data_IF_369213199904
#
_entry.id   IF_369213199904
#
_cell.length_a   1.000
_cell.length_b   1.000
_cell.length_c   1.000
_cell.angle_alpha   90.00
_cell.angle_beta   90.00
_cell.angle_gamma   90.00
#
_symmetry.space_group_name_H-M   'P 1'
#
loop_
_entity.id
_entity.type
_entity.pdbx_description
1 polymer ?
#
# COMPACT_ATOMS: atom_id res chain seq x y z
N UNK A 1 3.65 0.34 35.05
CA UNK A 1 3.47 -0.96 33.80
C UNK A 1 4.41 -1.31 33.04
N UNK A 2 5.37 -1.21 32.56
CA UNK A 2 7.13 -1.91 32.62
C UNK A 2 7.72 -2.62 33.92
N UNK A 3 7.11 -2.49 34.83
CA UNK A 3 7.81 -3.26 36.13
C UNK A 3 7.90 -4.77 36.33
N UNK A 4 7.32 -5.33 34.92
CA UNK A 4 7.33 -6.83 34.88
C UNK A 4 8.64 -6.99 33.94
N UNK A 5 8.80 -5.84 33.37
CA UNK A 5 10.11 -6.17 32.68
C UNK A 5 11.93 -6.51 33.43
N UNK A 6 12.30 -7.53 33.01
CA UNK A 6 13.27 -7.63 33.87
C UNK A 6 14.52 -6.37 33.26
N UNK A 7 14.97 -6.49 34.52
CA UNK A 7 16.42 -5.59 34.04
C UNK A 7 17.66 -6.09 33.74
N UNK A 8 17.40 -7.56 34.16
CA UNK A 8 18.63 -8.58 33.54
C UNK A 8 17.76 -10.29 33.09
N UNK A 9 18.13 -10.45 31.97
CA UNK A 9 19.16 -9.42 31.15
C UNK A 9 18.18 -7.98 30.34
N UNK A 10 19.36 -7.04 30.00
CA UNK A 10 19.07 -6.18 29.65
C UNK A 10 18.44 -5.57 28.74
N UNK A 11 16.91 -4.89 28.30
CA UNK A 11 16.55 -5.02 27.45
C UNK A 11 17.25 -4.29 26.52
N UNK A 12 17.20 -4.31 24.81
CA UNK A 12 18.07 -4.21 23.70
C UNK A 12 17.53 -3.26 22.61
N UNK A 13 18.12 -2.59 22.17
CA UNK A 13 17.26 -1.80 20.50
C UNK A 13 18.49 -2.40 19.90
N UNK A 14 18.37 -2.83 18.73
CA UNK A 14 19.29 -3.19 17.67
C UNK A 14 18.69 -2.79 16.41
N UNK A 15 19.47 -2.01 15.61
CA UNK A 15 19.29 -1.54 14.04
C UNK A 15 19.73 -2.96 13.44
N UNK A 16 18.70 -3.28 12.49
CA UNK A 16 18.67 -4.50 11.58
C UNK A 16 18.95 -3.46 10.11
N UNK A 17 19.09 -2.48 9.79
CA UNK A 17 19.48 -1.78 8.77
C UNK A 17 18.67 -1.42 7.86
N UNK A 18 19.02 -0.97 6.66
CA UNK A 18 17.88 0.26 6.07
C UNK A 18 17.23 -0.22 5.26
N UNK A 19 15.77 -0.68 5.26
CA UNK A 19 14.91 -1.08 4.18
C UNK A 19 14.73 0.03 3.46
N UNK A 20 13.77 -0.26 2.00
CA UNK A 20 13.84 0.78 1.09
C UNK A 20 12.81 1.97 1.23
N UNK A 21 11.79 1.75 2.44
CA UNK A 21 10.83 2.85 3.15
C UNK A 21 11.38 3.39 4.62
N UNK A 22 12.61 2.75 5.09
CA UNK A 22 13.15 3.18 6.59
C UNK A 22 13.92 2.62 7.21
N UNK A 23 14.14 2.65 8.08
CA UNK A 23 15.14 2.41 9.06
C UNK A 23 14.49 1.43 9.84
N UNK A 24 15.31 -0.09 9.60
CA UNK A 24 14.20 -1.41 10.60
C UNK A 24 15.49 -1.23 12.43
N UNK A 25 14.89 -1.48 12.89
CA UNK A 25 14.88 -1.54 14.51
C UNK A 25 14.32 -2.88 15.00
N UNK A 26 15.20 -3.50 15.91
CA UNK A 26 14.19 -4.69 16.83
C UNK A 26 14.54 -4.17 18.37
N UNK A 27 13.44 -4.44 18.56
CA UNK A 27 13.32 -4.09 20.18
C UNK A 27 13.30 -5.61 21.18
N UNK A 28 14.27 -6.34 21.73
CA UNK A 28 14.48 -7.22 22.58
C UNK A 28 14.22 -6.84 24.03
N UNK A 29 13.08 -7.66 24.64
CA UNK A 29 13.09 -7.32 26.12
C UNK A 29 12.40 -8.94 26.93
N UNK A 30 12.86 -8.74 28.46
CA UNK A 30 12.64 -10.24 28.93
C UNK A 30 11.71 -9.99 29.72
N UNK A 31 10.21 -10.84 29.86
CA UNK A 31 9.56 -10.78 30.79
C UNK A 31 9.59 -12.24 31.81
N UNK A 32 9.66 -12.06 32.69
CA UNK A 32 9.42 -12.92 34.03
C UNK A 32 7.95 -13.93 33.73
N UNK A 33 7.22 -13.32 33.50
CA UNK A 33 5.59 -14.47 33.43
C UNK A 33 5.12 -14.18 31.75
N UNK A 34 5.36 -15.40 31.34
CA UNK A 34 4.78 -15.20 30.45
C UNK A 34 3.81 -15.51 29.40
N UNK A 35 2.65 -15.54 30.73
CA UNK A 35 1.23 -15.55 30.63
C UNK A 35 1.03 -13.99 29.88
N UNK A 36 1.42 -12.91 30.64
CA UNK A 36 1.46 -11.44 30.22
C UNK A 36 1.98 -10.80 29.12
N UNK A 37 2.72 -12.07 28.09
CA UNK A 37 3.38 -11.37 26.91
C UNK A 37 2.48 -10.31 26.38
N UNK A 38 1.50 -10.37 26.10
CA UNK A 38 0.35 -9.84 24.88
C UNK A 38 0.21 -8.40 25.59
N UNK A 39 -0.48 -8.24 26.85
CA UNK A 39 -0.47 -6.85 27.90
C UNK A 39 0.82 -6.19 27.93
N UNK A 40 1.70 -7.01 28.10
CA UNK A 40 3.32 -6.41 28.43
C UNK A 40 3.69 -5.93 26.75
N UNK A 41 3.63 -6.52 25.86
CA UNK A 41 3.90 -6.15 24.25
C UNK A 41 3.23 -5.00 23.87
N UNK A 42 1.70 -4.96 24.56
CA UNK A 42 1.35 -3.61 23.99
C UNK A 42 1.36 -2.50 24.93
N UNK A 43 1.48 -2.71 26.17
CA UNK A 43 1.96 -1.53 27.00
C UNK A 43 3.54 -0.78 26.40
N UNK A 44 4.34 -1.58 26.56
CA UNK A 44 5.64 -1.18 25.45
C UNK A 44 5.74 -0.80 24.36
N UNK A 45 4.71 -1.13 23.14
CA UNK A 45 4.64 -0.32 21.74
C UNK A 45 3.93 0.63 22.26
N UNK A 46 3.11 0.82 23.16
CA UNK A 46 2.28 2.37 23.13
C UNK A 46 3.19 3.58 24.10
N UNK A 47 4.40 3.14 24.37
CA UNK A 47 5.19 3.59 24.79
C UNK A 47 6.56 4.06 23.96
N UNK A 48 6.67 2.99 23.32
CA UNK A 48 7.76 3.45 21.93
C UNK A 48 7.01 4.59 21.10
N UNK A 49 5.85 4.14 20.95
CA UNK A 49 4.86 5.07 19.74
C UNK A 49 4.87 5.95 20.20
N UNK A 50 4.91 6.59 21.62
CA UNK A 50 4.84 7.75 22.41
C UNK A 50 6.33 8.81 22.36
N UNK A 51 7.30 7.89 22.53
CA UNK A 51 8.08 8.62 22.21
C UNK A 51 8.69 8.88 21.02
N UNK A 52 8.55 7.94 20.31
CA UNK A 52 9.18 8.40 18.52
C UNK A 52 7.97 9.29 18.15
N UNK A 53 6.66 9.43 18.97
CA UNK A 53 5.69 10.35 18.03
C UNK A 53 6.06 12.28 18.57
N UNK A 54 6.19 11.89 20.07
CA UNK A 54 7.31 13.27 21.30
C UNK A 54 8.67 13.61 19.82
N UNK A 55 9.12 12.72 19.06
CA UNK A 55 10.50 13.30 18.57
C UNK A 55 10.19 13.34 17.25
N UNK A 56 8.89 13.30 17.11
CA UNK A 56 8.97 13.45 15.23
C UNK A 56 9.34 12.41 14.70
N UNK A 57 9.53 11.06 15.23
CA UNK A 57 9.60 9.92 14.28
C UNK A 57 8.23 8.72 13.67
N UNK A 58 7.95 9.40 12.80
CA UNK A 58 6.65 8.56 11.96
C UNK A 58 7.24 7.14 11.83
N UNK A 59 6.75 6.47 12.65
CA UNK A 59 6.89 4.80 12.62
C UNK A 59 6.15 4.17 11.32
N UNK A 60 6.74 3.58 10.35
CA UNK A 60 6.32 2.97 8.84
C UNK A 60 6.04 1.18 9.89
N UNK A 61 4.09 1.33 10.65
CA UNK A 61 3.86 0.10 10.71
C UNK A 61 3.17 -0.45 9.11
N UNK A 62 3.81 -1.69 9.43
CA UNK A 62 3.30 -2.51 7.82
C UNK A 62 1.86 -2.27 7.59
N UNK A 63 1.32 -1.53 6.68
CA UNK A 63 0.34 -0.90 6.56
C UNK A 63 -0.61 -2.01 6.53
N UNK A 64 -0.51 -3.43 5.59
CA UNK A 64 -0.88 -4.31 5.46
C UNK A 64 -1.81 -4.82 7.04
N UNK A 65 -1.11 -4.97 8.00
CA UNK A 65 -1.40 -5.23 9.53
C UNK A 65 -2.72 -4.28 10.18
N UNK A 66 -2.98 -2.86 9.96
CA UNK A 66 -3.43 -2.18 9.79
C UNK A 66 -4.34 -2.50 8.50
N UNK A 67 -4.41 -2.31 7.56
CA UNK A 67 -5.45 -2.81 6.65
C UNK A 67 -6.41 -4.00 7.16
N UNK A 68 -5.82 -4.94 7.37
CA UNK A 68 -6.51 -6.54 7.63
C UNK A 68 -6.94 -6.84 8.57
N UNK A 69 -6.79 -5.01 9.63
CA UNK A 69 -7.17 -5.46 11.42
C UNK A 69 -8.91 -5.81 11.38
N UNK A 70 -9.17 -6.65 11.87
CA UNK A 70 -10.84 -7.09 12.31
C UNK A 70 -11.56 -5.36 13.19
N UNK A 71 -10.83 -4.44 13.45
CA UNK A 71 -11.22 -3.57 13.62
C UNK A 71 -11.52 -2.71 12.28
N UNK A 72 -12.42 -2.86 11.95
CA UNK A 72 -13.43 -2.51 10.60
C UNK A 72 -13.01 -0.43 10.49
N UNK A 73 -13.58 0.03 12.16
CA UNK A 73 -13.13 1.49 11.72
C UNK A 73 -11.67 1.62 11.77
N UNK A 74 -10.48 1.22 12.03
CA UNK A 74 -9.43 1.65 12.12
C UNK A 74 -9.20 0.90 10.36
N UNK A 75 -9.47 0.18 10.27
CA UNK A 75 -8.75 -0.81 8.49
C UNK A 75 -9.42 0.74 8.08
N UNK A 76 -10.76 1.18 7.93
CA UNK A 76 -11.05 2.43 7.15
C UNK A 76 -10.54 3.41 7.48
N UNK A 77 -10.01 4.15 8.51
CA UNK A 77 -9.31 5.37 8.59
C UNK A 77 -7.78 5.40 8.10
N UNK A 78 -7.10 4.03 8.02
CA UNK A 78 -6.09 3.81 7.24
C UNK A 78 -6.43 3.95 5.65
N UNK A 79 -7.27 3.22 5.18
CA UNK A 79 -7.51 3.15 3.69
C UNK A 79 -8.03 5.01 3.41
N UNK A 80 -8.46 6.17 4.07
CA UNK A 80 -8.82 6.44 4.28
C UNK A 80 -7.36 7.79 3.78
N UNK A 81 -6.83 7.94 5.30
CA UNK A 81 -5.81 8.58 5.02
C UNK A 81 -4.91 8.11 3.39
N UNK A 82 -4.75 6.49 2.88
CA UNK A 82 -4.11 6.73 2.01
C UNK A 82 -4.74 7.20 0.45
N UNK A 83 -5.99 6.99 0.83
CA UNK A 83 -6.76 7.75 -0.79
C UNK A 83 -6.13 9.06 -0.44
N UNK A 84 -6.60 9.91 0.38
CA UNK A 84 -6.04 11.26 0.57
C UNK A 84 -4.83 11.72 0.11
N UNK A 85 -3.90 10.73 -0.23
CA UNK A 85 -2.28 11.10 -0.49
C UNK A 85 -2.53 10.58 -1.80
N UNK A 86 -3.20 10.36 -2.45
CA UNK A 86 -3.48 10.00 -3.57
C UNK A 86 -3.62 11.08 -4.63
N UNK A 87 -2.93 12.07 -5.49
CA UNK A 87 -3.03 13.24 -5.93
C UNK A 87 -4.70 13.20 -7.43
N UNK A 88 -4.74 12.19 -7.38
CA UNK A 88 -5.77 11.98 -8.62
C UNK A 88 -7.33 11.80 -7.84
N UNK A 89 -7.30 11.25 -7.07
CA UNK A 89 -8.82 11.57 -5.67
C UNK A 89 -8.44 12.51 -4.88
N UNK A 90 -7.74 13.82 -4.86
CA UNK A 90 -8.04 14.56 -3.64
C UNK A 90 -8.74 15.83 -4.48
N UNK A 91 -9.60 15.75 -5.53
CA UNK A 91 -10.76 16.47 -6.42
C UNK A 91 -12.26 16.11 -5.79
N UNK A 92 -12.11 14.91 -5.21
CA UNK A 92 -13.43 14.12 -4.30
C UNK A 92 -13.73 14.99 -3.19
N UNK A 93 -15.01 14.78 -2.53
CA UNK A 93 -15.47 15.37 -1.34
C UNK A 93 -15.25 14.35 -0.67
N UNK A 94 -15.30 14.77 1.03
CA UNK A 94 -15.16 14.10 2.18
C UNK A 94 -16.00 13.06 1.96
N UNK A 95 -17.31 13.17 1.80
CA UNK A 95 -18.51 11.99 1.60
C UNK A 95 -17.97 11.04 0.65
N UNK A 96 -17.53 11.35 -0.61
CA UNK A 96 -16.84 9.89 -1.78
C UNK A 96 -15.80 10.01 -1.45
N UNK A 97 -14.96 10.47 -0.87
CA UNK A 97 -13.32 9.43 -0.09
C UNK A 97 -14.00 8.80 0.81
N UNK A 98 -14.78 9.22 2.05
CA UNK A 98 -15.02 7.85 2.81
C UNK A 98 -16.22 6.90 2.22
N UNK A 99 -16.84 7.14 0.96
CA UNK A 99 -17.49 5.98 -0.06
C UNK A 99 -16.77 5.22 -0.32
N UNK A 100 -15.70 5.84 -0.91
CA UNK A 100 -14.69 5.07 -1.94
C UNK A 100 -13.78 3.97 -0.35
N UNK A 101 -13.38 4.73 0.37
CA UNK A 101 -12.39 3.51 1.36
C UNK A 101 -13.17 2.49 1.85
N UNK A 102 -14.60 2.44 2.23
CA UNK A 102 -15.51 1.68 2.13
C UNK A 102 -15.66 0.69 1.36
N UNK A 103 -15.32 0.70 0.04
CA UNK A 103 -15.26 -0.26 -1.55
C UNK A 103 -14.19 -0.80 -1.52
N UNK A 104 -13.18 -0.09 -1.11
CA UNK A 104 -11.61 -0.74 -1.48
C UNK A 104 -11.36 -2.00 -0.45
N UNK A 105 -10.80 -3.19 -1.13
CA UNK A 105 -10.31 -4.45 -0.54
C UNK A 105 -9.01 -4.32 0.02
N UNK A 106 -8.51 -4.71 0.36
CA UNK A 106 -7.17 -4.79 0.97
C UNK A 106 -6.70 -6.28 0.57
N UNK A 107 -5.75 -6.42 -0.30
CA UNK A 107 -5.17 -7.65 -0.70
C UNK A 107 -3.86 -8.02 -0.93
N UNK A 108 -3.27 -9.08 0.05
CA UNK A 108 -1.77 -9.45 -0.03
C UNK A 108 -1.35 -10.01 -1.20
N UNK A 109 -0.67 -9.86 -1.86
CA UNK A 109 -0.12 -10.85 -2.83
C UNK A 109 1.77 -11.25 -2.53
N UNK A 110 1.94 -12.61 -2.80
CA UNK A 110 3.33 -12.73 -2.74
C UNK A 110 4.17 -12.48 -4.12
N UNK A 111 5.34 -12.34 -4.45
CA UNK A 111 6.54 -12.26 -5.37
C UNK A 111 5.88 -13.06 -6.57
N UNK A 112 5.79 -12.54 -7.61
CA UNK A 112 5.29 -12.97 -8.91
C UNK A 112 3.91 -13.56 -9.01
N UNK A 113 2.92 -13.41 -7.86
CA UNK A 113 1.59 -13.92 -7.89
C UNK A 113 0.75 -12.91 -9.04
N UNK A 114 -0.09 -13.27 -9.38
CA UNK A 114 -1.05 -12.20 -10.74
C UNK A 114 -1.89 -11.67 -9.86
N UNK A 115 -1.72 -10.44 -9.78
CA UNK A 115 -2.77 -9.64 -9.41
C UNK A 115 -4.20 -8.95 -10.22
N UNK A 116 -4.20 -9.19 -11.87
CA UNK A 116 -5.16 -8.73 -12.38
C UNK A 116 -4.57 -9.39 -13.82
N UNK A 117 -5.69 -10.28 -14.25
CA UNK A 117 -5.39 -10.92 -15.20
C UNK A 117 -5.47 -10.02 -17.01
N UNK A 118 -5.35 -10.36 -18.15
CA UNK A 118 -5.25 -9.86 -19.24
C UNK A 118 -6.82 -9.33 -19.77
N UNK A 119 -7.81 -10.11 -19.38
CA UNK A 119 -9.11 -10.12 -19.25
C UNK A 119 -9.95 -9.22 -18.81
N UNK A 120 -9.56 -9.12 -17.10
CA UNK A 120 -10.38 -8.17 -16.42
C UNK A 120 -10.03 -6.61 -16.08
N UNK A 121 -8.94 -6.40 -16.84
CA UNK A 121 -8.94 -4.96 -16.75
C UNK A 121 -9.95 -3.91 -16.76
N UNK A 122 -11.08 -3.83 -17.31
CA UNK A 122 -12.32 -3.28 -17.54
C UNK A 122 -13.14 -3.06 -16.16
N UNK A 123 -13.15 -3.66 -14.97
CA UNK A 123 -13.46 -3.58 -13.68
C UNK A 123 -12.92 -3.38 -12.87
N UNK A 124 -11.34 -3.31 -12.57
CA UNK A 124 -10.60 -2.93 -11.51
C UNK A 124 -9.69 -1.72 -11.03
N UNK A 125 -9.78 -0.83 -10.32
CA UNK A 125 -8.94 -0.06 -10.26
C UNK A 125 -8.19 -0.40 -8.73
N UNK A 126 -6.79 0.13 -8.71
CA UNK A 126 -5.88 -0.65 -7.82
C UNK A 126 -4.58 0.25 -7.67
N UNK A 127 -4.42 0.11 -6.31
CA UNK A 127 -3.57 1.19 -5.51
C UNK A 127 -2.61 0.67 -4.84
N UNK A 128 -1.40 0.43 -5.29
CA UNK A 128 -0.37 -0.40 -4.75
C UNK A 128 0.08 0.91 -3.19
N UNK A 129 -0.06 -0.16 -1.66
CA UNK A 129 0.24 0.25 -0.86
C UNK A 129 1.74 -0.16 -0.45
N UNK A 130 2.16 -1.02 -0.63
CA UNK A 130 3.13 -1.75 -0.40
C UNK A 130 3.84 -2.86 -1.46
N UNK A 131 5.14 -2.56 -2.01
CA UNK A 131 5.88 -3.51 -2.62
C UNK A 131 6.51 -2.45 -3.97
N UNK A 132 6.22 -3.89 -4.93
CA UNK A 132 6.15 -2.97 -6.58
C UNK A 132 5.59 -4.36 -7.34
N UNK A 133 4.71 -3.90 -8.16
CA UNK A 133 4.20 -4.97 -9.09
C UNK A 133 4.50 -4.52 -10.95
N UNK A 134 4.07 -4.83 -11.55
CA UNK A 134 4.88 -4.67 -13.07
C UNK A 134 3.32 -4.67 -13.90
N UNK A 135 3.24 -4.20 -14.63
CA UNK A 135 2.19 -4.08 -15.93
C UNK A 135 2.72 -5.00 -17.14
N UNK A 136 2.36 -5.77 -17.65
CA UNK A 136 3.21 -6.34 -18.64
C UNK A 136 1.99 -6.67 -19.80
N UNK A 137 2.92 -6.71 -20.74
CA UNK A 137 1.87 -6.35 -21.99
C UNK A 137 2.12 -7.34 -22.95
N UNK A 138 1.59 -8.14 -23.76
CA UNK A 138 1.46 -9.12 -24.73
C UNK A 138 2.03 -8.31 -26.01
N UNK A 139 3.27 -8.79 -26.52
CA UNK A 139 4.15 -7.78 -27.98
C UNK A 139 4.45 -9.17 -28.92
N UNK A 140 4.06 -9.35 -29.81
CA UNK A 140 4.73 -10.77 -30.84
C UNK A 140 4.41 -11.39 -30.00
N UNK A 141 3.09 -11.76 -29.21
CA UNK A 141 3.23 -13.33 -29.02
C UNK A 141 3.80 -13.38 -27.13
N UNK A 142 4.72 -13.11 -26.99
CA UNK A 142 5.58 -12.81 -25.65
C UNK A 142 4.80 -11.71 -24.48
N UNK A 143 5.02 -12.20 -23.58
CA UNK A 143 4.98 -11.14 -22.16
C UNK A 143 6.29 -10.32 -21.88
N UNK A 144 5.78 -8.81 -21.72
CA UNK A 144 7.03 -8.27 -21.80
C UNK A 144 6.78 -7.09 -20.32
N UNK A 145 7.77 -6.99 -19.41
CA UNK A 145 7.43 -5.78 -18.11
C UNK A 145 7.30 -4.84 -19.29
N UNK A 146 6.22 -3.92 -19.41
CA UNK A 146 6.36 -2.38 -20.11
C UNK A 146 6.31 -1.30 -18.83
N UNK A 147 5.72 -1.40 -17.84
CA UNK A 147 6.00 -0.74 -16.55
C UNK A 147 6.18 -1.25 -15.27
N UNK A 148 6.57 -0.61 -14.24
CA UNK A 148 6.96 -0.79 -13.04
C UNK A 148 6.20 0.15 -11.93
N UNK A 149 5.42 -0.38 -11.14
CA UNK A 149 4.18 0.15 -10.30
C UNK A 149 4.82 0.45 -8.89
N UNK A 150 4.98 1.62 -7.81
CA UNK A 150 5.04 1.18 -6.56
C UNK A 150 4.12 1.60 -5.78
N UNK A 151 4.74 1.75 -4.51
CA UNK A 151 3.68 2.26 -3.57
C UNK A 151 3.42 3.63 -3.51
N UNK A 152 2.32 4.21 -3.57
CA UNK A 152 1.47 5.27 -3.72
C UNK A 152 0.87 5.56 -4.95
N UNK A 153 1.70 4.91 -5.67
CA UNK A 153 0.78 4.70 -7.17
C UNK A 153 -0.14 3.59 -7.44
N UNK A 154 -1.06 3.97 -8.88
CA UNK A 154 -2.59 3.31 -9.20
C UNK A 154 -2.20 2.55 -10.66
N UNK A 155 -3.11 1.63 -11.00
CA UNK A 155 -3.19 1.09 -12.09
C UNK A 155 -4.91 0.34 -12.55
N UNK A 156 -5.18 -0.06 -13.68
CA UNK A 156 -6.26 -0.18 -14.10
C UNK A 156 -6.95 1.69 -14.06
N UNK A 157 -5.96 2.48 -14.53
CA UNK A 157 -6.73 3.95 -14.97
C UNK A 157 -6.79 3.97 -16.57
N UNK A 158 -6.33 3.12 -17.68
CA UNK A 158 -5.91 3.22 -18.58
C UNK A 158 -7.73 3.26 -19.44
N UNK A 159 -8.88 2.64 -18.20
CA UNK A 159 -10.19 3.01 -18.94
C UNK A 159 -10.73 3.86 -18.59
N UNK A 160 -9.94 4.82 -18.16
CA UNK A 160 -11.07 5.82 -17.82
C UNK A 160 -10.36 7.60 -18.55
N UNK A 161 -9.44 7.02 -19.51
CA UNK A 161 -8.58 8.07 -20.00
C UNK A 161 -8.48 7.94 -21.95
N UNK A 162 -9.50 6.70 -22.36
CA UNK A 162 -9.96 6.81 -23.44
C UNK A 162 -8.84 6.41 -24.57
N UNK A 163 -7.86 5.22 -24.12
CA UNK A 163 -6.82 4.95 -24.59
C UNK A 163 -7.09 3.54 -25.32
N UNK A 164 -6.66 3.19 -26.47
CA UNK A 164 -7.00 1.92 -26.74
C UNK A 164 -6.36 1.01 -26.05
N UNK A 165 -7.22 -0.14 -25.71
CA UNK A 165 -7.14 -1.09 -24.49
C UNK A 165 -6.21 -1.96 -25.73
N UNK A 166 -4.53 -2.25 -24.57
CA UNK A 166 -3.93 -3.32 -25.03
C UNK A 166 -3.99 -4.03 -23.69
N UNK A 167 -3.79 -5.71 -24.38
CA UNK A 167 -4.11 -6.67 -23.44
C UNK A 167 -2.90 -6.98 -22.59
N UNK A 168 -2.89 -6.58 -21.15
CA UNK A 168 -2.10 -6.05 -20.10
C UNK A 168 -1.97 -7.25 -19.08
N UNK A 169 -1.61 -7.39 -18.62
CA UNK A 169 -1.74 -7.98 -17.29
C UNK A 169 -0.81 -7.70 -15.61
N UNK A 170 -1.40 -7.51 -14.45
CA UNK A 170 -0.38 -6.85 -13.63
C UNK A 170 -0.03 -8.12 -12.52
N UNK A 171 1.10 -8.15 -12.52
CA UNK A 171 1.77 -9.08 -11.89
C UNK A 171 2.59 -8.47 -10.63
N UNK A 172 2.77 -8.99 -9.05
CA UNK A 172 3.58 -8.75 -8.27
C UNK A 172 5.50 -8.99 -8.11
N UNK A 173 6.07 -7.78 -8.08
CA UNK A 173 7.07 -8.23 -8.08
C UNK A 173 8.00 -7.81 -7.09
N UNK A 174 7.64 -7.66 -5.76
CA UNK A 174 7.67 -8.57 -4.47
C UNK A 174 6.68 -8.35 -4.01
N UNK A 175 6.65 -9.30 -2.73
CA UNK A 175 5.10 -9.33 -1.99
C UNK A 175 4.59 -7.31 -1.38
N UNK A 176 3.75 -7.80 -1.97
CA UNK A 176 2.41 -6.20 -2.24
C UNK A 176 1.68 -6.75 -1.34
N UNK A 177 1.27 -4.93 -1.26
CA UNK A 177 -0.36 -4.85 -0.83
C UNK A 177 -1.11 -4.14 -1.49
N UNK A 178 -2.23 -4.35 -1.94
CA UNK A 178 -2.76 -3.72 -3.16
C UNK A 178 -4.20 -3.04 -2.85
N UNK A 179 -4.80 -2.13 -2.52
CA UNK A 179 -6.41 -1.78 -2.59
C UNK A 179 -6.90 -2.13 -3.73
N UNK A 180 -7.59 -2.89 -3.79
CA UNK A 180 -8.94 -3.23 -5.31
C UNK A 180 -10.31 -2.55 -5.10
N UNK A 181 -10.86 -2.03 -6.18
CA UNK A 181 -12.05 -1.60 -6.32
C UNK A 181 -12.63 -2.30 -7.23
N UNK A 182 -12.98 -2.84 -7.10
CA UNK A 182 -13.85 -4.13 -8.30
C UNK A 182 -15.03 -3.34 -8.62
N UNK A 183 -15.65 -3.51 -9.94
CA UNK A 183 -17.01 -3.16 -10.78
C UNK A 183 -17.08 -1.54 -10.31
N UNK A 184 -15.53 -1.31 -10.58
CA UNK A 184 -15.61 0.47 -10.76
C UNK A 184 -16.75 1.06 -11.78
N UNK A 185 -17.72 1.66 -11.07
CA UNK A 185 -18.71 2.72 -12.00
C UNK A 185 -17.67 3.60 -12.37
N UNK A 186 -16.56 3.60 -13.63
CA UNK A 186 -15.86 4.76 -13.91
C UNK A 186 -16.17 6.41 -14.05
N UNK A 187 -17.84 6.45 -14.33
CA UNK A 187 -18.55 7.57 -14.21
C UNK A 187 -18.16 8.36 -13.19
N UNK A 188 -17.70 7.94 -12.02
CA UNK A 188 -17.35 8.80 -10.98
C UNK A 188 -16.08 8.92 -10.89
N UNK A 189 -15.26 8.37 -11.36
CA UNK A 189 -13.87 8.25 -11.32
C UNK A 189 -12.79 9.48 -12.46
N UNK A 190 -13.78 9.58 -13.12
CA UNK A 190 -13.73 10.06 -14.37
C UNK A 190 -13.34 11.71 -14.65
N UNK A 191 -14.46 12.25 -13.59
CA UNK A 191 -14.61 13.45 -13.38
C UNK A 191 -13.24 13.82 -12.44
N UNK A 192 -13.01 13.35 -11.59
CA UNK A 192 -11.88 13.30 -10.98
C UNK A 192 -10.41 13.09 -11.54
N UNK A 193 -9.90 12.40 -12.55
CA UNK A 193 -8.84 12.03 -13.13
C UNK A 193 -8.60 12.70 -14.40
N UNK A 194 -9.35 13.00 -15.13
CA UNK A 194 -9.49 14.00 -16.19
C UNK A 194 -8.28 15.54 -15.86
N UNK A 195 -8.39 15.71 -15.25
CA UNK A 195 -7.43 16.84 -14.64
C UNK A 195 -5.97 16.19 -14.23
N UNK A 196 -5.35 15.25 -14.05
CA UNK A 196 -4.61 14.63 -13.84
C UNK A 196 -3.29 14.30 -15.17
N UNK A 197 -3.06 15.37 -15.79
CA UNK A 197 -2.34 14.71 -16.46
C UNK A 197 -1.20 14.12 -16.57
N UNK A 198 -0.63 12.89 -17.43
CA UNK A 198 0.47 11.93 -16.89
C UNK A 198 2.14 12.24 -16.93
N UNK A 199 1.91 12.93 -15.59
CA UNK A 199 3.53 12.75 -15.29
C UNK A 199 4.12 12.16 -15.39
N UNK A 200 3.96 10.56 -16.17
CA UNK A 200 5.17 9.81 -15.93
C UNK A 200 4.39 8.97 -17.82
N UNK A 201 4.01 9.69 -18.81
CA UNK A 201 4.29 9.13 -19.96
C UNK A 201 4.93 9.52 -20.75
N UNK A 202 5.67 11.20 -20.17
CA UNK A 202 5.94 11.46 -21.70
C UNK A 202 7.40 11.40 -22.22
N UNK A 203 8.07 9.91 -21.71
CA UNK A 203 9.11 9.66 -21.60
C UNK A 203 9.35 8.62 -23.17
N UNK A 204 8.01 8.28 -23.59
CA UNK A 204 8.33 7.27 -25.01
C UNK A 204 7.50 7.66 -26.38
N UNK A 205 8.76 8.38 -27.14
CA UNK A 205 8.07 8.87 -28.42
C UNK A 205 9.55 9.19 -29.16
N UNK A 206 10.61 9.59 -28.68
CA UNK A 206 12.06 10.48 -29.10
C UNK A 206 13.12 9.92 -29.88
N UNK A 207 13.86 8.21 -29.19
CA UNK A 207 14.85 7.78 -29.47
C UNK A 207 14.74 6.49 -30.20
N UNK A 208 14.15 6.68 -31.56
CA UNK A 208 14.25 5.39 -32.76
C UNK A 208 13.94 6.29 -33.98
N UNK A 209 14.77 6.86 -34.18
CA UNK A 209 15.12 7.08 -35.69
C UNK A 209 16.40 7.48 -36.01
#
# INVERSE_FOLDING_TARGET
>A
VTDEILETPEPAVMFKGQGKIGKQFQLVFFINDYAKQHDLWQATWRQVWQHLELAGVNMIMPLHDVLESNNSNKSRLAKLAILKHIDALNHLSEAAMQHLADKFSSRYYQCDELILAADEHFTVFGIVVEGVVSYKQRIHQHWQDVDRIGAGSFFGATSLLDQPITEGAVVAKTDAVVLLLANVDFSILSAAITEVEPTHSARYLNDAI
#
